data_IF_258922437958
#
_entry.id   IF_258922437958
#
_cell.length_a   1.000
_cell.length_b   1.000
_cell.length_c   1.000
_cell.angle_alpha   90.00
_cell.angle_beta   90.00
_cell.angle_gamma   90.00
#
_symmetry.space_group_name_H-M   'P 1'
#
loop_
_entity.id
_entity.type
_entity.pdbx_description
1 polymer ?
#
# COMPACT_ATOMS: atom_id res chain seq x y z
N UNK A 1 -17.66 -34.92 11.58
CA UNK A 1 -16.87 -33.50 12.67
C UNK A 1 -17.07 -32.33 12.06
N UNK A 2 -18.21 -32.51 11.62
CA UNK A 2 -18.92 -30.81 11.24
C UNK A 2 -20.33 -30.75 11.60
N UNK A 3 -19.50 -30.21 13.41
CA UNK A 3 -21.22 -29.71 13.61
C UNK A 3 -20.42 -28.96 14.97
N UNK A 4 -20.32 -27.76 14.72
CA UNK A 4 -20.45 -26.66 16.10
C UNK A 4 -19.66 -25.33 15.35
N UNK A 5 -20.59 -25.04 14.32
CA UNK A 5 -20.46 -23.24 13.84
C UNK A 5 -21.30 -22.32 13.07
N UNK A 6 -22.56 -23.48 13.67
CA UNK A 6 -23.84 -22.99 13.37
C UNK A 6 -25.10 -22.43 14.66
N UNK A 7 -24.16 -21.39 15.45
CA UNK A 7 -25.10 -21.44 16.62
C UNK A 7 -25.00 -19.76 17.33
N UNK A 8 -24.04 -18.85 16.28
CA UNK A 8 -23.63 -17.61 16.94
C UNK A 8 -24.19 -16.51 16.18
N UNK A 9 -25.00 -16.35 15.59
CA UNK A 9 -25.50 -15.43 14.88
C UNK A 9 -26.80 -14.64 14.81
N UNK A 10 -27.14 -14.87 16.10
CA UNK A 10 -28.42 -14.05 16.61
C UNK A 10 -28.63 -13.42 18.21
N UNK A 11 -27.47 -12.25 18.28
CA UNK A 11 -27.64 -11.77 19.64
C UNK A 11 -26.57 -10.94 20.01
N UNK A 12 -26.59 -9.57 19.10
CA UNK A 12 -26.19 -8.91 19.99
C UNK A 12 -25.99 -7.15 19.58
N UNK A 13 -27.75 -7.09 19.49
CA UNK A 13 -27.91 -5.54 19.52
C UNK A 13 -27.37 -5.11 21.31
N UNK A 14 -26.52 -4.88 21.92
CA UNK A 14 -26.12 -4.37 22.88
C UNK A 14 -25.66 -2.97 22.25
N UNK A 15 -26.72 -1.29 22.86
CA UNK A 15 -25.57 -0.35 23.21
C UNK A 15 -24.25 -0.60 23.60
N UNK A 16 -23.43 -0.17 22.98
CA UNK A 16 -22.27 0.22 23.61
C UNK A 16 -22.75 1.60 24.33
N UNK A 17 -22.79 1.43 25.73
CA UNK A 17 -22.48 2.27 26.64
C UNK A 17 -20.50 2.63 26.95
N UNK A 18 -20.23 3.61 26.49
CA UNK A 18 -18.67 4.75 26.35
C UNK A 18 -18.61 4.18 27.69
N UNK A 19 -17.55 2.74 28.11
CA UNK A 19 -16.34 2.99 29.20
C UNK A 19 -15.55 3.50 28.96
N UNK A 20 -15.40 4.80 29.32
CA UNK A 20 -14.11 5.26 29.88
C UNK A 20 -13.14 4.98 30.56
N UNK A 21 -12.68 4.21 30.73
CA UNK A 21 -11.49 3.76 31.49
C UNK A 21 -10.08 4.38 30.69
N UNK A 22 -9.80 5.70 31.77
CA UNK A 22 -9.09 6.46 31.79
C UNK A 22 -7.79 5.94 32.02
N UNK A 23 -6.93 5.78 30.45
CA UNK A 23 -5.57 5.81 30.41
C UNK A 23 -5.27 6.84 29.33
N UNK A 24 -4.87 7.81 29.93
CA UNK A 24 -4.01 9.16 28.82
C UNK A 24 -3.13 8.75 27.85
N UNK A 25 -4.16 8.14 26.63
CA UNK A 25 -3.39 7.91 25.40
C UNK A 25 -2.77 9.12 25.07
N UNK A 26 -1.77 8.63 24.97
CA UNK A 26 -0.65 9.59 24.03
C UNK A 26 -1.05 10.65 23.04
N UNK A 27 -1.95 11.80 22.86
CA UNK A 27 -2.00 12.69 21.82
C UNK A 27 -0.56 12.47 20.70
N UNK A 28 -1.29 11.52 19.69
CA UNK A 28 0.11 11.81 18.57
C UNK A 28 0.27 13.56 18.55
N UNK A 29 1.38 14.11 18.35
CA UNK A 29 1.75 15.24 18.07
C UNK A 29 2.28 15.29 16.13
N UNK A 30 1.07 15.69 15.29
CA UNK A 30 1.16 15.91 13.95
C UNK A 30 2.13 16.88 13.54
N UNK A 31 3.15 16.60 12.92
CA UNK A 31 3.77 18.21 12.24
C UNK A 31 2.53 18.87 11.31
N UNK A 32 2.44 20.16 11.35
CA UNK A 32 1.53 21.12 11.30
C UNK A 32 2.10 21.75 9.43
N UNK A 33 3.65 21.29 9.40
CA UNK A 33 4.20 22.21 8.62
C UNK A 33 4.58 21.22 7.42
N UNK A 34 4.45 21.42 6.08
CA UNK A 34 4.48 20.85 5.05
C UNK A 34 6.22 20.57 4.87
N UNK A 35 6.16 18.92 4.89
CA UNK A 35 7.37 18.25 5.38
C UNK A 35 7.73 16.95 3.80
N UNK A 36 6.90 17.21 3.33
CA UNK A 36 6.75 15.88 2.19
C UNK A 36 8.02 16.41 1.25
N UNK A 37 8.54 15.60 0.75
CA UNK A 37 9.75 15.60 -0.38
C UNK A 37 9.07 15.70 -1.51
N UNK A 38 7.84 15.83 -1.98
CA UNK A 38 7.13 16.57 -3.01
C UNK A 38 6.90 18.05 -2.52
N UNK A 39 6.32 18.60 -3.56
CA UNK A 39 5.57 19.96 -3.52
C UNK A 39 4.22 19.73 -3.48
N UNK A 40 3.65 20.93 -2.63
CA UNK A 40 1.99 20.57 -3.17
C UNK A 40 1.25 21.23 -3.93
N UNK A 41 0.58 20.65 -4.53
CA UNK A 41 -0.68 20.54 -5.03
C UNK A 41 -1.15 21.81 -5.00
N UNK A 42 -1.81 22.61 -5.84
CA UNK A 42 -2.46 23.94 -5.99
C UNK A 42 -4.31 23.08 -6.01
N UNK A 43 -4.21 22.06 -6.54
CA UNK A 43 -5.50 21.40 -7.25
C UNK A 43 -6.26 20.28 -6.10
N UNK A 44 -5.81 20.42 -5.00
CA UNK A 44 -5.60 20.03 -3.89
C UNK A 44 -5.44 20.53 -2.20
N UNK A 45 -6.80 19.91 -1.56
CA UNK A 45 -7.11 20.34 0.11
C UNK A 45 -6.37 19.22 0.60
N UNK A 46 -5.41 19.40 1.92
CA UNK A 46 -4.65 18.57 2.18
C UNK A 46 -5.39 19.13 3.93
N UNK A 47 -5.23 17.92 4.65
CA UNK A 47 -5.08 17.49 6.19
C UNK A 47 -4.58 17.04 7.05
N UNK A 48 -4.12 16.86 7.56
CA UNK A 48 -3.56 15.65 8.75
C UNK A 48 -4.66 15.10 9.64
N UNK A 49 -4.72 13.70 9.64
CA UNK A 49 -6.00 12.99 10.36
C UNK A 49 -5.20 12.12 10.80
N UNK A 50 -5.78 11.49 12.20
CA UNK A 50 -5.85 10.56 12.47
C UNK A 50 -6.89 9.43 12.57
N UNK A 51 -6.60 8.16 12.93
CA UNK A 51 -7.86 6.70 12.89
C UNK A 51 -7.32 5.83 14.00
N UNK A 52 -7.98 4.81 14.80
CA UNK A 52 -7.22 3.71 15.20
C UNK A 52 -7.94 2.70 14.55
N UNK A 53 -6.83 1.31 14.61
CA UNK A 53 -6.97 0.12 14.55
C UNK A 53 -7.46 -0.95 15.89
N UNK A 54 -7.91 -1.70 15.05
CA UNK A 54 -8.89 -2.35 16.02
C UNK A 54 -7.59 -3.29 17.11
N UNK A 55 -6.76 -3.18 17.05
CA UNK A 55 -5.41 -3.36 17.97
C UNK A 55 -4.97 -2.48 18.75
N UNK A 56 -6.05 -1.03 18.52
CA UNK A 56 -5.24 0.14 19.74
C UNK A 56 -4.51 1.11 19.24
N UNK A 57 -3.92 0.91 18.27
CA UNK A 57 -2.88 0.94 17.23
C UNK A 57 -3.55 2.92 16.58
N UNK A 58 -2.80 4.15 17.00
CA UNK A 58 -3.27 5.41 16.15
C UNK A 58 -3.04 5.33 14.96
N UNK A 59 -3.10 5.48 13.82
CA UNK A 59 -2.52 5.67 12.21
C UNK A 59 -2.69 7.25 12.39
N UNK A 60 -1.96 7.79 12.17
CA UNK A 60 -1.41 9.23 11.61
C UNK A 60 -1.76 8.75 9.71
N UNK A 61 -2.41 9.74 9.20
CA UNK A 61 -2.38 10.30 8.22
C UNK A 61 -2.61 11.49 7.06
N UNK A 62 -2.23 11.61 6.12
CA UNK A 62 -2.44 12.35 4.92
C UNK A 62 -3.25 12.50 4.18
N UNK A 63 -5.08 13.56 4.17
CA UNK A 63 -5.97 13.35 3.64
C UNK A 63 -6.07 14.69 2.66
N UNK A 64 -5.94 14.31 1.25
CA UNK A 64 -5.85 14.81 0.39
C UNK A 64 -7.47 14.77 -0.49
N UNK A 65 -7.66 16.51 -0.79
CA UNK A 65 -9.50 16.39 -1.09
C UNK A 65 -9.37 16.74 -2.06
N UNK A 66 -10.12 16.68 -3.11
CA UNK A 66 -9.75 17.26 -4.88
C UNK A 66 -10.55 19.18 -4.45
N UNK A 67 -10.24 19.79 -5.05
CA UNK A 67 -10.47 21.53 -5.48
C UNK A 67 -11.86 21.06 -6.24
N UNK A 68 -13.15 21.24 -6.19
CA UNK A 68 -14.09 20.91 -7.09
C UNK A 68 -14.49 21.96 -8.36
N UNK A 69 -13.78 23.04 -7.72
CA UNK A 69 -13.64 23.71 -9.08
C UNK A 69 -12.93 23.92 -10.01
N UNK A 70 -11.65 23.18 -10.06
CA UNK A 70 -10.81 22.31 -11.10
C UNK A 70 -11.03 21.09 -11.81
N UNK A 71 -12.10 20.47 -11.25
CA UNK A 71 -12.49 19.21 -11.68
C UNK A 71 -13.69 19.50 -13.17
N UNK A 72 -14.33 20.52 -13.11
CA UNK A 72 -14.91 21.05 -13.88
C UNK A 72 -14.47 21.65 -15.33
N UNK A 73 -13.00 22.21 -15.15
CA UNK A 73 -12.23 22.45 -16.17
C UNK A 73 -11.76 21.42 -16.76
N UNK A 74 -10.92 20.41 -16.49
CA UNK A 74 -10.37 19.52 -16.65
C UNK A 74 -11.37 18.11 -17.70
N UNK A 75 -12.23 18.19 -17.06
CA UNK A 75 -13.24 17.21 -18.14
C UNK A 75 -13.38 17.89 -19.29
N UNK A 76 -13.61 19.33 -19.89
CA UNK A 76 -13.99 19.99 -20.91
C UNK A 76 -12.47 19.91 -22.01
N UNK A 77 -11.31 19.69 -21.04
CA UNK A 77 -10.44 19.33 -22.15
C UNK A 77 -9.75 17.68 -22.61
N UNK A 78 -10.44 17.13 -21.55
CA UNK A 78 -9.99 15.57 -22.03
C UNK A 78 -11.47 15.06 -22.77
N UNK A 79 -12.64 15.25 -23.08
CA UNK A 79 -13.53 14.70 -23.64
C UNK A 79 -14.07 13.11 -22.75
N UNK A 80 -13.54 13.17 -21.57
CA UNK A 80 -14.56 12.24 -20.90
C UNK A 80 -15.51 12.31 -20.18
N UNK A 81 -16.55 12.04 -20.40
CA UNK A 81 -17.75 12.45 -19.45
C UNK A 81 -17.52 11.57 -18.09
N UNK A 82 -17.41 13.07 -17.22
CA UNK A 82 -17.21 12.96 -15.81
C UNK A 82 -18.98 12.38 -15.14
N UNK A 83 -18.59 11.04 -14.72
CA UNK A 83 -20.28 10.52 -13.97
C UNK A 83 -20.61 11.84 -12.84
N UNK A 84 -20.50 12.60 -12.36
CA UNK A 84 -20.43 13.70 -11.34
C UNK A 84 -21.23 14.22 -12.17
N UNK A 85 -21.43 14.87 -13.58
CA UNK A 85 -21.70 16.20 -13.93
C UNK A 85 -24.00 16.86 -13.22
N UNK A 86 -24.29 15.38 -13.07
CA UNK A 86 -25.95 15.77 -12.58
C UNK A 86 -26.23 15.57 -11.05
N UNK A 87 -25.28 16.01 -10.70
CA UNK A 87 -25.54 16.05 -9.15
C UNK A 87 -24.96 17.48 -8.15
N UNK A 88 -26.94 17.65 -7.90
CA UNK A 88 -25.53 18.70 -6.53
C UNK A 88 -24.81 19.30 -5.47
N UNK A 89 -23.43 19.61 -6.03
CA UNK A 89 -22.21 19.73 -5.43
C UNK A 89 -22.39 19.20 -3.91
N UNK A 90 -23.60 20.21 -3.05
CA UNK A 90 -23.03 19.49 -1.94
C UNK A 90 -23.75 18.16 -1.26
N UNK A 91 -24.05 16.92 -2.42
CA UNK A 91 -24.39 15.84 -2.05
C UNK A 91 -23.32 14.75 -2.71
N UNK A 92 -22.39 15.52 -3.67
CA UNK A 92 -21.64 14.84 -4.59
C UNK A 92 -20.60 13.80 -3.20
N UNK A 93 -20.55 12.70 -3.48
CA UNK A 93 -19.54 11.57 -2.70
C UNK A 93 -18.62 10.98 -3.76
N UNK A 94 -17.22 11.56 -3.57
CA UNK A 94 -15.95 10.94 -4.18
C UNK A 94 -15.76 9.51 -4.25
N UNK A 95 -15.15 8.45 -5.18
CA UNK A 95 -14.71 7.38 -4.54
C UNK A 95 -13.28 7.80 -3.84
N UNK A 96 -12.84 6.58 -3.42
CA UNK A 96 -11.81 6.81 -2.52
C UNK A 96 -10.58 6.51 -2.21
N UNK A 97 -9.25 6.40 -2.30
CA UNK A 97 -8.30 5.60 -2.39
C UNK A 97 -7.39 5.37 -0.77
N UNK A 98 -6.76 4.72 -0.17
CA UNK A 98 -5.91 4.63 0.88
C UNK A 98 -4.37 4.15 0.05
N UNK A 99 -3.57 4.91 0.32
CA UNK A 99 -2.24 4.38 0.07
C UNK A 99 -0.57 4.45 0.90
N UNK A 100 -0.24 3.29 1.03
CA UNK A 100 0.96 2.82 1.71
C UNK A 100 2.03 2.55 1.30
N UNK A 101 3.54 2.47 1.82
CA UNK A 101 4.57 2.25 1.56
C UNK A 101 5.49 3.40 0.84
N UNK A 102 6.48 2.90 0.46
CA UNK A 102 7.16 1.68 0.12
C UNK A 102 7.77 1.15 2.06
N UNK A 103 7.93 0.23 2.23
CA UNK A 103 8.16 -0.70 3.13
C UNK A 103 9.28 0.41 4.30
N UNK A 104 9.10 0.45 5.27
CA UNK A 104 10.49 1.06 5.79
C UNK A 104 10.02 2.55 5.34
N UNK A 105 9.22 3.08 4.76
CA UNK A 105 8.97 4.27 4.10
C UNK A 105 8.02 5.28 4.87
N UNK A 106 7.77 6.46 5.14
CA UNK A 106 6.68 7.66 5.40
C UNK A 106 5.87 8.18 4.44
N UNK A 107 4.78 8.14 4.87
CA UNK A 107 3.65 9.17 4.28
C UNK A 107 4.46 10.46 3.16
N UNK A 108 5.42 10.89 4.13
CA UNK A 108 5.58 12.29 3.54
C UNK A 108 6.42 11.87 2.09
N UNK A 109 7.06 10.71 1.88
CA UNK A 109 7.46 9.95 0.44
C UNK A 109 6.74 9.58 -0.50
N UNK A 110 6.84 8.82 -1.19
CA UNK A 110 5.84 8.03 -2.54
C UNK A 110 4.66 8.09 -2.12
N UNK A 111 4.44 7.82 -0.79
CA UNK A 111 2.80 7.35 -0.75
C UNK A 111 1.86 8.45 -0.74
N UNK A 112 2.12 9.59 0.30
CA UNK A 112 1.92 10.62 -0.36
C UNK A 112 2.24 11.71 -1.48
N UNK A 113 2.95 11.28 -2.11
CA UNK A 113 2.83 11.64 -3.86
C UNK A 113 1.50 10.78 -4.33
N UNK A 114 1.66 9.66 -4.28
CA UNK A 114 0.55 8.85 -4.97
C UNK A 114 -0.98 9.17 -4.74
N UNK A 115 -0.65 9.53 -3.17
CA UNK A 115 -2.39 10.00 -2.82
C UNK A 115 -2.69 11.63 -3.25
N UNK A 116 -1.75 12.44 -3.47
CA UNK A 116 -1.98 13.67 -3.72
C UNK A 116 -2.25 13.33 -5.64
N UNK A 117 -1.60 12.74 -5.96
CA UNK A 117 -1.42 12.51 -7.47
C UNK A 117 -3.50 11.87 -7.97
N UNK A 118 -3.58 11.23 -7.12
CA UNK A 118 -4.77 10.71 -7.55
C UNK A 118 -5.45 11.51 -6.88
N UNK A 119 -5.81 12.44 -5.87
CA UNK A 119 -6.78 13.77 -5.47
C UNK A 119 -7.00 14.56 -6.75
N UNK A 120 -5.23 14.55 -7.37
CA UNK A 120 -5.64 15.78 -8.98
C UNK A 120 -6.48 15.03 -9.68
N UNK A 121 -7.01 14.13 -9.95
CA UNK A 121 -7.93 13.11 -10.42
C UNK A 121 -9.32 12.96 -9.65
N UNK A 122 -9.40 13.46 -9.02
CA UNK A 122 -10.75 13.62 -8.58
C UNK A 122 -11.42 12.32 -7.33
N UNK A 123 -10.12 11.78 -6.75
CA UNK A 123 -10.12 10.39 -5.49
C UNK A 123 -10.18 11.79 -4.27
N UNK A 124 -11.05 11.10 -3.21
CA UNK A 124 -10.46 11.59 -2.36
C UNK A 124 -9.31 10.36 -1.47
N UNK A 125 -8.47 10.70 -1.23
CA UNK A 125 -6.75 10.18 -1.68
C UNK A 125 -6.35 10.06 0.30
N UNK A 126 -6.37 9.19 0.32
CA UNK A 126 -5.12 8.82 2.24
C UNK A 126 -4.50 8.28 1.99
N UNK A 127 -2.79 9.07 2.64
CA UNK A 127 -1.87 8.51 2.77
C UNK A 127 -1.56 8.14 4.02
N UNK A 128 -1.14 7.08 4.60
CA UNK A 128 -0.91 6.51 6.29
C UNK A 128 0.34 6.16 6.48
N UNK A 129 1.03 6.62 7.83
CA UNK A 129 1.97 5.57 8.10
C UNK A 129 1.73 4.48 8.28
N UNK A 130 2.10 3.30 8.94
CA UNK A 130 2.14 2.33 9.39
C UNK A 130 2.12 1.94 10.60
N UNK A 131 1.52 1.63 10.99
CA UNK A 131 1.47 1.09 12.99
C UNK A 131 3.30 0.93 13.40
N UNK A 132 3.57 1.75 14.55
CA UNK A 132 4.98 1.17 14.47
C UNK A 132 5.98 2.94 13.98
N UNK A 133 5.68 3.12 12.59
CA UNK A 133 6.38 3.85 11.72
C UNK A 133 6.02 5.49 11.80
N UNK A 134 6.65 6.33 11.35
CA UNK A 134 6.35 7.64 10.82
C UNK A 134 5.53 8.56 11.90
N UNK A 135 4.62 8.99 11.91
CA UNK A 135 3.63 9.54 13.02
C UNK A 135 3.07 8.51 13.49
N UNK A 136 2.71 7.93 13.01
CA UNK A 136 1.59 6.74 13.44
C UNK A 136 2.42 6.25 15.04
N UNK A 137 1.44 5.63 15.90
CA UNK A 137 1.72 5.24 17.11
C UNK A 137 2.23 3.74 17.17
N UNK A 138 2.41 3.34 18.30
CA UNK A 138 2.99 2.12 18.72
C UNK A 138 4.58 1.70 19.02
N UNK A 139 5.01 1.06 19.98
CA UNK A 139 5.67 0.78 20.30
C UNK A 139 6.17 -0.81 20.60
N UNK A 140 7.56 -1.41 20.37
CA UNK A 140 8.75 -0.17 20.41
C UNK A 140 8.19 0.19 18.37
N UNK A 141 9.18 1.30 18.23
CA UNK A 141 9.29 2.03 17.38
C UNK A 141 9.74 0.72 15.98
N UNK A 142 9.37 1.44 14.51
CA UNK A 142 9.72 0.60 13.84
C UNK A 142 9.81 -0.81 13.46
N UNK A 143 8.52 -1.40 14.59
CA UNK A 143 8.43 -3.07 13.98
C UNK A 143 7.40 -2.84 12.92
N UNK A 144 8.01 -4.20 12.17
CA UNK A 144 7.09 -4.66 11.09
C UNK A 144 6.28 -6.00 11.81
N UNK A 145 4.51 -6.05 11.27
CA UNK A 145 3.86 -7.40 11.48
C UNK A 145 3.17 -7.54 10.37
N UNK A 146 3.26 -8.66 9.95
CA UNK A 146 2.26 -9.01 9.22
C UNK A 146 1.00 -8.68 8.88
N UNK A 147 0.18 -9.00 9.88
CA UNK A 147 -0.97 -9.05 10.41
C UNK A 147 -1.30 -7.51 10.83
N UNK A 148 -0.76 -6.88 11.30
CA UNK A 148 -0.74 -5.28 12.00
C UNK A 148 -0.77 -4.92 10.47
N UNK A 149 0.22 -4.92 9.76
CA UNK A 149 0.53 -3.86 8.56
C UNK A 149 -0.74 -4.46 7.69
N UNK A 150 -1.36 -5.54 7.24
CA UNK A 150 -2.49 -5.99 6.40
C UNK A 150 -3.26 -4.88 7.26
N UNK A 151 -3.84 -5.27 8.57
CA UNK A 151 -5.32 -4.42 9.21
C UNK A 151 -4.95 -3.48 8.98
N UNK A 152 -3.67 -1.98 8.96
CA UNK A 152 -3.42 -1.15 8.80
C UNK A 152 -4.35 -0.15 7.18
N UNK A 153 -4.55 -1.42 5.98
CA UNK A 153 -5.64 -1.11 4.83
C UNK A 153 -6.85 -1.08 5.41
N UNK A 154 -7.10 -1.98 6.10
CA UNK A 154 -8.60 -2.35 6.04
C UNK A 154 -9.27 -1.25 7.33
N UNK A 155 -8.07 -0.81 8.20
CA UNK A 155 -8.65 0.36 8.83
C UNK A 155 -8.55 1.69 8.30
N UNK A 156 -7.93 1.73 7.25
CA UNK A 156 -7.79 3.12 6.43
C UNK A 156 -8.79 2.91 5.71
N UNK A 157 -9.33 1.58 5.41
CA UNK A 157 -10.74 1.58 4.48
C UNK A 157 -11.82 1.85 5.42
N UNK A 158 -11.71 1.44 6.77
CA UNK A 158 -13.02 2.03 7.66
C UNK A 158 -13.18 3.27 7.81
N UNK A 159 -11.91 4.28 7.69
CA UNK A 159 -11.79 5.70 8.41
C UNK A 159 -12.71 6.31 6.76
N UNK A 160 -12.40 5.95 5.71
CA UNK A 160 -12.46 6.58 4.31
C UNK A 160 -14.25 6.39 4.37
N UNK A 161 -14.30 5.06 4.77
CA UNK A 161 -16.19 4.70 4.57
C UNK A 161 -17.03 5.37 5.31
N UNK A 162 -16.28 6.02 6.74
CA UNK A 162 -16.96 6.95 7.61
C UNK A 162 -17.27 8.75 7.44
N UNK A 163 -16.50 8.62 5.94
CA UNK A 163 -16.35 10.08 5.54
C UNK A 163 -17.52 10.52 4.56
N UNK A 164 -18.49 11.62 5.42
CA UNK A 164 -19.55 12.00 4.61
C UNK A 164 -19.59 12.29 3.03
N UNK A 165 -18.56 12.79 2.51
CA UNK A 165 -17.95 12.73 1.28
C UNK A 165 -17.38 12.22 0.33
N UNK A 166 -17.40 10.71 1.43
CA UNK A 166 -16.89 9.09 0.53
C UNK A 166 -17.81 8.57 -0.07
N UNK A 167 -17.97 8.11 -0.94
CA UNK A 167 -18.92 6.76 -1.97
C UNK A 167 -18.20 5.40 -0.97
N UNK A 168 -18.63 4.90 -0.27
CA UNK A 168 -18.15 3.62 0.64
C UNK A 168 -18.01 2.19 -0.26
N UNK A 169 -19.08 2.40 -1.57
CA UNK A 169 -18.69 1.52 -2.32
C UNK A 169 -17.90 1.54 -3.67
N UNK A 170 -16.94 2.71 -3.13
CA UNK A 170 -16.11 3.45 -4.18
C UNK A 170 -14.80 3.27 -3.84
N UNK A 171 -14.31 2.25 -3.21
CA UNK A 171 -13.06 1.99 -2.05
C UNK A 171 -11.79 1.26 -2.18
N UNK A 172 -10.42 1.79 -3.53
CA UNK A 172 -9.56 1.13 -3.82
C UNK A 172 -8.27 1.62 -2.44
N UNK A 173 -7.56 0.61 -3.02
CA UNK A 173 -6.25 0.91 -2.69
C UNK A 173 -4.58 0.74 -3.55
N UNK A 174 -3.89 1.71 -2.72
CA UNK A 174 -2.46 1.58 -3.77
C UNK A 174 -1.64 0.82 -2.65
N UNK A 175 -0.95 -0.31 -3.01
CA UNK A 175 0.70 -0.65 -2.31
C UNK A 175 1.73 -0.47 -2.82
N UNK A 176 2.78 0.35 -2.53
CA UNK A 176 3.80 0.49 -2.77
C UNK A 176 5.31 -0.19 -2.72
N UNK A 177 6.01 -1.01 -3.35
CA UNK A 177 7.07 -2.05 -2.56
C UNK A 177 6.87 -3.07 -1.96
N UNK A 178 6.89 -3.12 -0.72
CA UNK A 178 6.85 -3.89 -0.30
C UNK A 178 5.24 -4.18 0.63
N UNK A 179 4.28 -2.40 0.62
CA UNK A 179 3.40 -2.72 0.63
C UNK A 179 2.50 -3.27 -0.81
N UNK A 180 3.01 -3.59 -1.78
CA UNK A 180 2.75 -3.87 -2.66
C UNK A 180 1.73 -5.36 -2.80
N UNK A 181 2.51 -6.10 -1.96
CA UNK A 181 1.96 -7.58 -1.24
C UNK A 181 1.26 -7.69 0.07
N UNK A 182 1.22 -6.21 0.71
CA UNK A 182 0.59 -5.97 2.09
C UNK A 182 -0.70 -5.69 1.35
N UNK A 183 -1.07 -5.25 0.26
CA UNK A 183 -2.29 -4.58 -0.32
C UNK A 183 -2.88 -5.99 -0.97
N UNK A 184 -2.11 -6.61 -1.63
CA UNK A 184 -2.98 -7.52 -2.45
C UNK A 184 -3.34 -8.71 -1.48
N UNK A 185 -2.88 -8.55 -0.21
CA UNK A 185 -3.22 -9.78 1.08
C UNK A 185 -4.26 -8.97 2.00
N UNK A 186 -4.38 -7.59 2.00
CA UNK A 186 -5.70 -7.09 2.67
C UNK A 186 -6.90 -6.90 1.43
N UNK A 187 -6.56 -7.21 0.15
CA UNK A 187 -7.24 -7.12 -1.39
C UNK A 187 -8.04 -8.37 -1.24
N UNK A 188 -7.51 -9.79 -0.36
CA UNK A 188 -7.72 -10.73 -0.50
C UNK A 188 -8.59 -11.17 1.00
N UNK A 189 -8.82 -10.19 1.64
CA UNK A 189 -9.22 -10.24 2.65
C UNK A 189 -9.95 -9.33 3.74
N UNK A 190 -10.24 -8.43 2.59
CA UNK A 190 -11.04 -7.53 2.64
C UNK A 190 -12.43 -7.00 1.54
N UNK A 191 -13.23 -7.53 1.26
CA UNK A 191 -14.37 -7.35 0.11
C UNK A 191 -14.83 -5.79 -0.12
N UNK A 192 -14.63 -5.28 0.87
CA UNK A 192 -15.00 -3.73 0.59
C UNK A 192 -13.91 -2.80 -0.39
N UNK A 193 -12.68 -3.50 -0.57
CA UNK A 193 -11.97 -3.55 -1.22
C UNK A 193 -11.92 -3.26 -2.81
N UNK A 194 -12.66 -2.25 -3.79
CA UNK A 194 -13.08 -2.58 -5.08
C UNK A 194 -11.88 -2.96 -5.99
N UNK A 195 -11.02 -1.95 -6.06
CA UNK A 195 -9.87 -1.82 -6.65
C UNK A 195 -8.57 -1.90 -6.08
N UNK A 196 -7.21 -2.74 -6.27
CA UNK A 196 -6.18 -3.09 -5.83
C UNK A 196 -5.06 -2.50 -6.95
N UNK A 197 -4.11 -1.53 -6.70
CA UNK A 197 -2.65 -1.23 -7.54
C UNK A 197 -1.65 -1.78 -6.65
N UNK A 198 -1.16 -2.58 -7.10
CA UNK A 198 0.43 -3.12 -6.64
C UNK A 198 2.00 -2.80 -7.30
N UNK A 199 2.15 -1.50 -7.02
CA UNK A 199 2.94 -0.80 -7.86
C UNK A 199 4.47 -0.86 -7.01
N UNK A 200 5.28 -1.56 -8.24
CA UNK A 200 6.65 -2.00 -8.02
C UNK A 200 7.03 -2.78 -6.84
N UNK A 201 5.85 -4.50 -6.71
CA UNK A 201 5.40 -4.47 -5.30
C UNK A 201 7.02 -5.77 -4.79
N UNK A 202 6.68 -5.96 -3.66
CA UNK A 202 7.69 -6.85 -2.94
C UNK A 202 6.56 -7.97 -2.47
N UNK A 203 6.25 -9.05 -2.77
CA UNK A 203 6.08 -10.02 -1.55
C UNK A 203 7.79 -9.94 -0.38
N UNK A 204 6.83 -9.33 0.76
CA UNK A 204 7.88 -9.22 2.24
C UNK A 204 7.72 -10.45 2.42
N UNK A 205 6.89 -11.46 2.22
CA UNK A 205 7.41 -12.96 3.14
C UNK A 205 7.85 -13.47 2.08
N UNK A 206 8.04 -13.59 0.98
CA UNK A 206 8.87 -14.64 0.26
C UNK A 206 10.32 -13.51 0.29
N UNK A 207 10.59 -12.45 0.20
CA UNK A 207 11.96 -12.17 0.44
C UNK A 207 12.55 -12.47 1.64
N UNK A 208 11.73 -12.53 2.86
CA UNK A 208 11.98 -13.01 4.27
C UNK A 208 12.51 -13.89 4.41
N UNK A 209 11.85 -15.14 3.43
CA UNK A 209 12.16 -16.28 4.19
C UNK A 209 12.93 -17.37 2.77
N UNK A 210 12.80 -16.47 1.45
CA UNK A 210 13.41 -17.21 0.39
C UNK A 210 15.05 -16.17 -0.13
N UNK A 211 15.00 -14.98 0.50
CA UNK A 211 15.90 -13.86 -0.11
C UNK A 211 15.37 -13.84 -1.35
N UNK A 212 16.35 -12.41 -1.97
CA UNK A 212 16.28 -12.21 -3.07
C UNK A 212 16.50 -13.52 -4.46
N UNK A 213 15.40 -13.35 -5.65
CA UNK A 213 15.50 -13.98 -6.27
C UNK A 213 15.33 -15.85 -5.81
N UNK A 214 14.41 -16.04 -4.73
CA UNK A 214 14.97 -17.55 -3.95
C UNK A 214 16.05 -18.23 -3.62
N UNK A 215 17.41 -17.27 -3.55
CA UNK A 215 18.58 -18.06 -3.71
C UNK A 215 18.54 -18.79 -2.52
N UNK A 216 18.01 -18.58 -0.96
CA UNK A 216 17.58 -19.26 0.08
C UNK A 216 16.88 -20.09 0.07
N UNK A 217 15.69 -20.30 -0.96
CA UNK A 217 14.68 -21.36 -1.01
C UNK A 217 15.55 -23.00 -0.27
N UNK A 218 15.54 -22.89 0.13
CA UNK A 218 15.72 -24.41 0.82
C UNK A 218 15.66 -24.52 2.54
N UNK A 219 15.73 -25.99 2.98
CA UNK A 219 15.48 -25.71 4.41
C UNK A 219 16.39 -25.41 5.21
N UNK A 220 17.69 -25.53 5.34
CA UNK A 220 18.76 -25.39 5.52
C UNK A 220 19.36 -24.11 5.96
N UNK A 221 19.40 -23.09 5.00
CA UNK A 221 19.16 -21.77 4.68
C UNK A 221 18.45 -21.43 5.50
N UNK A 222 17.05 -21.39 5.75
CA UNK A 222 15.81 -21.06 6.29
C UNK A 222 16.15 -21.46 7.54
N UNK A 223 16.60 -22.58 7.75
CA UNK A 223 16.72 -22.84 9.49
C UNK A 223 18.08 -22.04 9.67
N UNK A 224 19.31 -21.69 9.11
CA UNK A 224 19.79 -21.30 9.78
C UNK A 224 20.02 -19.85 9.83
N UNK A 225 18.84 -18.91 8.97
CA UNK A 225 18.13 -17.68 8.96
C UNK A 225 17.64 -17.58 10.66
N UNK A 226 16.19 -18.71 10.80
CA UNK A 226 15.63 -18.95 12.03
C UNK A 226 16.48 -18.66 13.11
N UNK A 227 17.72 -19.56 13.50
CA UNK A 227 18.91 -19.78 14.58
C UNK A 227 19.29 -18.26 14.40
N UNK A 228 20.00 -17.41 13.63
CA UNK A 228 20.58 -16.49 13.62
C UNK A 228 19.46 -15.82 14.45
N UNK A 229 18.23 -15.64 13.99
CA UNK A 229 17.30 -14.35 14.45
C UNK A 229 16.83 -14.73 15.53
N UNK A 230 16.88 -15.98 16.45
CA UNK A 230 16.68 -16.49 17.30
C UNK A 230 17.62 -16.56 18.53
N UNK A 231 19.22 -15.93 18.22
CA UNK A 231 19.98 -15.92 19.22
C UNK A 231 19.93 -13.96 18.83
N UNK A 232 19.44 -13.32 17.96
CA UNK A 232 19.44 -11.89 17.92
C UNK A 232 18.50 -11.34 18.43
N UNK A 233 16.95 -12.29 19.11
CA UNK A 233 16.05 -11.86 19.82
C UNK A 233 16.58 -12.11 21.20
N UNK A 234 17.15 -12.80 21.48
CA UNK A 234 17.90 -12.77 22.84
C UNK A 234 19.33 -11.97 23.10
N UNK A 235 20.14 -11.56 22.38
CA UNK A 235 21.72 -10.81 22.39
C UNK A 235 20.84 -9.25 22.17
N UNK A 236 20.05 -8.89 22.05
CA UNK A 236 19.26 -7.56 21.53
C UNK A 236 18.64 -7.24 20.73
N UNK A 237 17.15 -7.37 21.62
CA UNK A 237 15.75 -7.35 20.67
C UNK A 237 15.64 -5.85 20.00
N UNK A 238 16.20 -4.83 20.65
CA UNK A 238 16.46 -3.51 19.91
C UNK A 238 17.04 -3.33 17.93
N UNK A 239 18.12 -4.11 17.56
CA UNK A 239 18.57 -4.26 16.89
C UNK A 239 17.87 -3.87 15.29
N UNK A 240 18.77 -3.19 14.67
CA UNK A 240 18.01 -2.79 13.70
C UNK A 240 18.85 -3.24 12.80
N UNK A 241 17.47 -3.24 11.45
CA UNK A 241 18.17 -3.74 9.88
C UNK A 241 17.64 -3.14 8.87
N UNK A 242 17.88 -3.07 7.24
CA UNK A 242 17.04 -2.50 6.08
C UNK A 242 17.23 -1.10 6.19
N UNK A 243 18.19 -0.14 6.39
CA UNK A 243 18.22 0.70 6.48
C UNK A 243 19.02 0.65 4.50
N UNK A 244 19.18 1.67 4.01
CA UNK A 244 19.66 2.02 3.06
C UNK A 244 20.79 2.31 2.99
N UNK A 245 21.92 1.33 2.69
CA UNK A 245 23.48 1.37 2.68
C UNK A 245 24.42 2.94 2.78
N UNK A 246 24.85 3.31 3.99
CA UNK A 246 26.02 4.59 3.75
C UNK A 246 26.55 4.50 4.27
N UNK A 247 28.05 4.66 3.77
CA UNK A 247 28.21 5.42 2.61
C UNK A 247 28.10 4.15 1.48
N UNK A 248 28.11 4.46 0.26
CA UNK A 248 27.54 3.59 -0.74
C UNK A 248 28.45 2.67 -1.50
N UNK A 249 28.96 1.69 -1.21
CA UNK A 249 30.10 1.01 -1.64
C UNK A 249 30.63 1.51 -3.41
N UNK A 250 31.37 1.34 -4.01
CA UNK A 250 31.86 1.96 -5.21
C UNK A 250 31.41 0.63 -6.28
N UNK A 251 31.26 -0.34 -5.86
CA UNK A 251 30.77 -1.93 -6.58
C UNK A 251 29.26 -1.85 -6.48
N UNK A 252 28.70 -1.01 -5.56
CA UNK A 252 27.33 -0.98 -5.01
C UNK A 252 26.60 -2.01 -6.44
N UNK A 253 25.48 -2.84 -6.80
CA UNK A 253 24.60 -3.16 -7.95
C UNK A 253 23.56 -2.02 -7.84
N UNK A 254 23.17 -1.69 -9.02
CA UNK A 254 22.44 -0.59 -9.41
C UNK A 254 21.01 -0.52 -8.53
N UNK A 255 20.28 -1.68 -8.33
CA UNK A 255 19.58 -1.02 -7.50
C UNK A 255 19.35 -0.61 -6.14
N UNK A 256 20.89 -1.47 -5.49
CA UNK A 256 21.16 -0.49 -4.16
C UNK A 256 21.77 0.78 -4.82
N UNK A 257 22.27 1.35 -5.42
CA UNK A 257 22.42 2.38 -6.07
C UNK A 257 21.27 3.66 -6.20
N UNK A 258 20.29 2.98 -6.75
CA UNK A 258 18.85 3.73 -6.81
C UNK A 258 18.47 3.92 -5.62
N UNK A 259 18.05 3.06 -5.27
CA UNK A 259 17.90 2.79 -3.40
C UNK A 259 18.55 4.34 -2.54
N UNK A 260 19.98 4.30 -2.73
CA UNK A 260 21.00 4.76 -2.07
C UNK A 260 20.16 6.82 -2.60
N UNK A 261 20.05 6.87 -3.87
CA UNK A 261 19.79 8.07 -4.54
C UNK A 261 18.44 8.37 -4.08
N UNK A 262 17.01 7.28 -4.05
CA UNK A 262 15.98 7.63 -3.38
C UNK A 262 16.01 8.50 -1.86
N UNK A 263 16.52 7.35 -1.31
CA UNK A 263 16.43 7.55 0.52
C UNK A 263 17.30 8.43 0.74
N UNK A 264 18.73 8.39 0.71
CA UNK A 264 19.95 9.20 0.99
C UNK A 264 20.16 10.33 0.76
N UNK A 265 19.79 10.76 -0.71
CA UNK A 265 19.78 12.30 -1.41
C UNK A 265 18.77 12.86 -1.21
N UNK A 266 18.69 14.28 -1.47
CA UNK A 266 17.36 14.91 -1.34
C UNK A 266 16.40 14.91 -2.31
N UNK A 267 16.76 13.66 -2.86
CA UNK A 267 15.52 13.34 -3.75
C UNK A 267 14.48 12.63 -2.91
N UNK A 268 14.48 11.69 -1.85
CA UNK A 268 14.02 11.21 -1.13
C UNK A 268 14.00 11.54 0.24
N UNK A 269 14.87 11.76 1.03
CA UNK A 269 15.57 11.80 1.93
C UNK A 269 14.28 12.59 3.29
N UNK A 270 14.10 11.56 3.76
CA UNK A 270 12.77 11.87 4.93
C UNK A 270 13.54 11.36 6.49
N UNK A 271 13.26 12.13 7.85
CA UNK A 271 14.05 12.20 9.06
C UNK A 271 13.10 10.46 9.88
N UNK A 272 11.92 10.78 9.45
CA UNK A 272 10.96 9.46 10.06
C UNK A 272 11.29 8.17 9.30
N UNK A 273 11.79 8.32 7.86
CA UNK A 273 11.86 7.18 7.05
C UNK A 273 12.95 6.23 8.00
N UNK A 274 12.74 4.47 8.26
CA UNK A 274 13.42 4.20 8.39
C UNK A 274 14.69 3.42 7.42
N UNK A 275 14.28 3.58 6.24
CA UNK A 275 14.82 3.45 4.95
C UNK A 275 16.13 4.41 4.62
N UNK A 276 15.68 5.84 5.30
CA UNK A 276 16.43 6.58 5.37
C UNK A 276 17.39 6.90 6.34
N UNK A 277 17.36 6.16 7.44
CA UNK A 277 18.21 6.06 8.91
C UNK A 277 18.76 4.35 8.46
N UNK A 278 18.31 3.82 10.17
CA UNK A 278 18.77 2.63 10.75
C UNK A 278 18.06 1.37 10.24
N UNK A 279 16.85 1.95 9.75
CA UNK A 279 16.03 0.56 9.09
C UNK A 279 14.70 0.15 9.95
N UNK A 280 14.46 -1.27 9.76
CA UNK A 280 13.64 -1.71 11.35
C UNK A 280 13.96 -2.52 11.79
N UNK A 281 13.06 -2.83 13.33
CA UNK A 281 13.34 -4.05 14.31
C UNK A 281 13.89 -5.42 13.24
N UNK A 282 15.17 -6.13 13.55
CA UNK A 282 15.07 -7.26 13.26
C UNK A 282 14.17 -8.41 13.52
N UNK A 283 13.96 -8.60 15.16
CA UNK A 283 12.92 -9.26 14.96
C UNK A 283 11.59 -9.00 14.69
N UNK A 284 10.90 -8.61 13.66
CA UNK A 284 9.77 -8.13 13.16
C UNK A 284 10.05 -9.11 11.87
N UNK A 285 11.20 -9.51 11.40
CA UNK A 285 11.89 -10.37 10.06
C UNK A 285 11.11 -11.38 9.75
N UNK A 286 11.15 -11.97 11.19
CA UNK A 286 10.61 -13.72 12.04
C UNK A 286 9.39 -13.47 11.14
N UNK A 287 8.46 -13.09 11.80
CA UNK A 287 7.52 -12.90 11.45
C UNK A 287 6.56 -12.82 9.94
N UNK A 288 7.72 -12.11 9.51
CA UNK A 288 7.27 -12.42 7.69
C UNK A 288 8.46 -13.36 7.36
N UNK A 289 9.25 -13.80 7.66
CA UNK A 289 9.56 -15.22 6.68
C UNK A 289 8.81 -16.34 7.20
N UNK A 290 8.30 -16.42 8.16
CA UNK A 290 7.08 -17.30 8.15
C UNK A 290 5.43 -17.42 8.02
N UNK A 291 5.22 -16.13 7.09
CA UNK A 291 4.00 -15.43 6.70
C UNK A 291 3.83 -16.18 5.24
N UNK A 292 2.46 -15.79 4.44
CA UNK A 292 2.40 -15.84 3.31
C UNK A 292 1.44 -15.18 3.00
N UNK A 293 1.88 -13.88 2.44
CA UNK A 293 0.60 -12.91 1.96
C UNK A 293 -0.11 -13.60 0.86
N UNK A 294 0.53 -13.96 -0.08
CA UNK A 294 0.05 -14.11 -1.24
C UNK A 294 -0.61 -15.44 -1.87
N UNK A 295 -1.15 -16.03 -0.43
CA UNK A 295 -1.62 -17.77 0.06
C UNK A 295 -3.39 -17.37 -0.69
N UNK A 296 -3.94 -16.38 -0.97
CA UNK A 296 -5.31 -16.34 -1.31
C UNK A 296 -5.49 -15.50 -2.24
N UNK A 297 -4.62 -14.81 -2.70
CA UNK A 297 -4.85 -13.69 -4.01
C UNK A 297 -5.37 -14.61 -5.14
N UNK A 298 -5.47 -15.38 -5.29
CA UNK A 298 -6.79 -15.99 -6.41
C UNK A 298 -7.99 -15.89 -6.34
N UNK A 299 -7.99 -16.08 -5.34
CA UNK A 299 -9.73 -15.21 -4.81
C UNK A 299 -10.16 -14.26 -4.18
N UNK A 300 -9.22 -12.90 -4.85
CA UNK A 300 -9.48 -12.06 -5.15
C UNK A 300 -10.14 -11.31 -6.00
N UNK A 301 -12.06 -11.11 -6.12
CA UNK A 301 -12.51 -11.24 -6.96
C UNK A 301 -12.53 -9.46 -7.26
N UNK A 302 -12.38 -8.41 -6.43
CA UNK A 302 -12.36 -6.81 -7.31
C UNK A 302 -11.12 -6.89 -8.10
N UNK A 303 -10.77 -5.75 -8.53
CA UNK A 303 -9.61 -5.91 -9.94
C UNK A 303 -8.61 -5.36 -9.25
N UNK A 304 -7.65 -5.98 -9.68
CA UNK A 304 -6.10 -5.60 -9.62
C UNK A 304 -5.35 -5.30 -10.99
N UNK A 305 -4.54 -4.10 -10.31
CA UNK A 305 -3.28 -3.67 -11.41
C UNK A 305 -2.28 -3.89 -10.85
N UNK A 306 -1.50 -5.19 -11.25
CA UNK A 306 0.16 -5.18 -10.79
C UNK A 306 1.00 -3.82 -12.10
N UNK A 307 1.93 -3.10 -11.41
CA UNK A 307 2.52 -2.72 -12.00
C UNK A 307 4.24 -2.61 -11.83
N UNK A 308 5.39 -2.66 -12.92
CA UNK A 308 6.28 -2.70 -12.68
C UNK A 308 7.39 -1.51 -13.23
N UNK A 309 8.33 -1.55 -13.22
CA UNK A 309 9.64 -1.32 -13.82
C UNK A 309 10.32 -2.16 -15.01
N UNK A 310 10.31 -1.97 -16.20
CA UNK A 310 11.06 -3.30 -17.12
C UNK A 310 12.36 -3.62 -16.23
N UNK A 311 13.11 -2.36 -15.71
CA UNK A 311 14.38 -2.81 -15.07
C UNK A 311 14.64 -3.16 -13.45
N UNK A 312 13.15 -3.11 -12.70
CA UNK A 312 13.08 -3.24 -11.57
C UNK A 312 14.03 -4.79 -11.65
N UNK A 313 14.52 -4.68 -10.40
CA UNK A 313 14.94 -5.74 -9.60
C UNK A 313 13.73 -7.05 -9.01
N UNK A 314 13.02 -6.10 -8.52
CA UNK A 314 12.04 -6.86 -7.90
C UNK A 314 10.59 -7.41 -8.99
N UNK A 315 10.77 -6.99 -10.21
CA UNK A 315 9.70 -7.68 -11.30
C UNK A 315 8.83 -8.92 -10.78
N UNK A 316 10.13 -9.94 -10.43
CA UNK A 316 9.66 -10.97 -10.36
C UNK A 316 8.29 -11.46 -9.41
N UNK A 317 8.68 -10.38 -8.19
CA UNK A 317 7.44 -10.36 -7.48
C UNK A 317 6.39 -9.99 -8.26
N UNK A 318 6.33 -8.93 -8.89
CA UNK A 318 4.64 -8.93 -9.17
C UNK A 318 3.92 -9.80 -10.33
N UNK A 319 5.03 -10.31 -11.24
CA UNK A 319 5.19 -11.59 -12.15
C UNK A 319 4.29 -12.59 -11.59
N UNK A 320 4.87 -13.03 -10.37
CA UNK A 320 4.89 -14.38 -9.94
C UNK A 320 3.18 -13.97 -9.14
N UNK A 321 3.04 -13.11 -8.69
CA UNK A 321 1.74 -12.71 -8.33
C UNK A 321 0.69 -12.42 -9.22
N UNK A 322 0.85 -11.80 -10.44
CA UNK A 322 -0.03 -11.91 -11.37
C UNK A 322 -0.29 -13.07 -12.27
N UNK A 323 0.44 -13.80 -12.25
CA UNK A 323 0.10 -15.49 -12.42
C UNK A 323 -0.39 -15.99 -11.79
N UNK A 324 0.02 -15.92 -10.61
CA UNK A 324 -1.39 -16.79 -9.73
C UNK A 324 -2.72 -16.11 -9.55
N UNK A 325 -2.39 -14.95 -9.65
CA UNK A 325 -3.84 -14.71 -10.06
C UNK A 325 -5.20 -14.95 -10.84
N UNK A 326 -4.09 -15.11 -11.71
CA UNK A 326 -5.22 -15.32 -13.38
C UNK A 326 -5.21 -16.92 -13.76
N UNK A 327 -4.81 -17.63 -12.61
CA UNK A 327 -5.24 -19.03 -12.76
C UNK A 327 -4.32 -20.34 -12.72
N UNK A 328 -2.54 -19.48 -12.63
CA UNK A 328 -1.33 -20.39 -12.16
C UNK A 328 -1.86 -21.27 -10.59
N UNK A 329 -1.58 -22.43 -10.34
CA UNK A 329 -1.36 -23.07 -9.29
C UNK A 329 -0.19 -22.67 -8.47
N UNK A 330 -0.18 -22.04 -7.44
CA UNK A 330 1.14 -22.07 -6.81
C UNK A 330 1.10 -23.16 -6.01
N UNK A 331 2.24 -23.86 -6.00
CA UNK A 331 3.16 -24.69 -5.49
C UNK A 331 4.17 -23.86 -4.79
N UNK A 332 3.85 -23.68 -3.51
CA UNK A 332 4.69 -22.58 -2.60
C UNK A 332 4.73 -21.32 -3.78
N UNK A 333 5.53 -21.08 -4.10
CA UNK A 333 5.67 -19.83 -4.94
C UNK A 333 5.95 -19.82 -5.75
N UNK A 334 6.03 -21.16 -7.14
CA UNK A 334 6.05 -21.11 -8.24
C UNK A 334 5.06 -21.63 -8.58
N UNK A 335 4.70 -20.66 -9.98
CA UNK A 335 3.05 -20.61 -10.63
C UNK A 335 3.63 -21.99 -11.79
N UNK A 336 2.40 -22.66 -12.01
CA UNK A 336 2.21 -23.54 -12.25
C UNK A 336 1.10 -23.64 -13.30
N UNK A 337 1.02 -23.92 -14.25
CA UNK A 337 -0.02 -23.78 -15.36
C UNK A 337 -0.26 -22.30 -16.02
N UNK A 338 -0.97 -22.95 -17.08
CA UNK A 338 -1.43 -21.69 -18.17
C UNK A 338 -2.96 -20.94 -17.40
N UNK A 339 -2.45 -19.33 -17.23
CA UNK A 339 -3.95 -18.72 -17.05
C UNK A 339 -5.55 -19.06 -17.91
N UNK A 340 -6.44 -19.81 -17.65
CA UNK A 340 -7.62 -19.86 -18.83
C UNK A 340 -9.01 -19.84 -17.67
N UNK A 341 -9.78 -18.95 -18.36
CA UNK A 341 -9.10 -17.38 -19.30
C UNK A 341 -8.66 -16.78 -18.14
N UNK A 342 -8.12 -15.40 -18.83
CA UNK A 342 -7.41 -14.48 -17.86
C UNK A 342 -8.56 -13.69 -17.90
N UNK A 343 -8.87 -13.09 -16.46
CA UNK A 343 -9.87 -12.44 -15.88
C UNK A 343 -9.87 -10.91 -16.33
N UNK A 344 -10.94 -10.32 -16.99
CA UNK A 344 -11.11 -9.08 -17.05
C UNK A 344 -10.48 -7.97 -16.44
N UNK A 345 -10.46 -8.25 -15.40
CA UNK A 345 -10.08 -7.44 -13.75
C UNK A 345 -8.61 -7.47 -13.17
N UNK A 346 -7.96 -8.06 -13.99
CA UNK A 346 -6.55 -8.61 -13.47
C UNK A 346 -5.56 -8.01 -14.71
N UNK A 347 -5.20 -7.19 -14.21
CA UNK A 347 -4.13 -6.98 -15.49
C UNK A 347 -2.17 -6.57 -14.34
N UNK A 348 -1.13 -6.93 -15.96
CA UNK A 348 -0.13 -6.64 -15.52
C UNK A 348 0.77 -5.67 -16.34
N UNK A 349 1.04 -4.64 -15.93
CA UNK A 349 1.51 -3.61 -16.43
C UNK A 349 2.87 -2.77 -16.38
N UNK A 350 4.16 -3.08 -17.41
CA UNK A 350 5.37 -3.14 -17.49
C UNK A 350 5.62 -1.63 -17.86
N UNK A 351 6.24 -0.99 -17.35
CA UNK A 351 6.65 0.62 -17.42
C UNK A 351 7.99 0.36 -18.23
N UNK A 352 8.09 0.50 -19.35
CA UNK A 352 9.28 0.65 -20.36
C UNK A 352 10.82 1.72 -19.70
N UNK A 353 12.01 1.05 -19.68
CA UNK A 353 12.60 1.47 -18.70
C UNK A 353 13.04 2.00 -17.24
N UNK A 354 11.97 1.69 -16.60
CA UNK A 354 11.58 2.57 -15.16
C UNK A 354 12.61 1.44 -14.47
N UNK A 355 13.10 1.74 -13.76
CA UNK A 355 13.88 0.87 -12.47
C UNK A 355 12.70 1.02 -11.32
N UNK A 356 12.83 0.43 -10.25
CA UNK A 356 11.87 0.40 -8.91
C UNK A 356 11.90 1.33 -8.48
N UNK A 357 13.03 2.22 -8.54
CA UNK A 357 12.68 3.24 -7.52
C UNK A 357 12.54 4.31 -8.05
N UNK A 358 12.40 4.36 -9.74
CA UNK A 358 11.72 5.07 -10.38
C UNK A 358 10.49 5.22 -10.38
N UNK A 359 9.38 3.93 -10.12
CA UNK A 359 8.29 4.51 -10.00
C UNK A 359 7.89 4.70 -8.42
N UNK A 360 8.64 5.22 -7.40
CA UNK A 360 8.17 5.86 -6.25
C UNK A 360 8.18 7.60 -6.46
N UNK A 361 8.37 8.25 -7.56
CA UNK A 361 8.26 9.80 -7.40
C UNK A 361 8.36 10.07 -9.21
N UNK A 362 8.44 9.12 -9.90
CA UNK A 362 8.43 9.22 -11.90
C UNK A 362 9.78 9.47 -12.16
N UNK A 363 11.02 9.14 -11.34
CA UNK A 363 12.28 8.79 -11.90
C UNK A 363 12.48 10.60 -12.74
N UNK A 364 14.17 10.89 -12.54
CA UNK A 364 14.63 12.17 -12.69
C UNK A 364 16.12 11.71 -13.99
N UNK A 365 16.48 12.69 -14.69
CA UNK A 365 17.34 12.17 -15.56
C UNK A 365 18.64 13.11 -15.07
N UNK A 366 19.02 12.95 -13.63
CA UNK A 366 19.94 13.18 -12.73
C UNK A 366 19.97 13.08 -11.97
N UNK A 367 20.89 11.93 -10.78
CA UNK A 367 20.94 12.17 -9.49
C UNK A 367 20.29 12.84 -8.01
N UNK A 368 20.07 12.44 -7.68
CA UNK A 368 19.75 13.20 -6.27
C UNK A 368 17.73 14.25 -6.72
N UNK A 369 17.18 13.49 -7.38
CA UNK A 369 16.41 14.14 -7.37
C UNK A 369 16.25 15.67 -8.85
N UNK A 370 17.81 15.81 -9.16
CA UNK A 370 17.93 16.69 -10.58
C UNK A 370 17.36 16.33 -11.93
N UNK A 371 17.83 17.38 -12.20
CA UNK A 371 17.14 17.74 -13.93
C UNK A 371 15.63 17.71 -13.94
N UNK A 372 15.39 16.52 -15.21
CA UNK A 372 14.16 16.82 -15.79
C UNK A 372 13.14 15.57 -14.77
N UNK A 373 11.69 15.69 -14.39
CA UNK A 373 11.01 14.39 -14.24
C UNK A 373 11.03 13.29 -15.67
N UNK A 374 11.18 12.44 -15.62
CA UNK A 374 10.78 11.35 -16.55
C UNK A 374 9.52 10.99 -16.87
N UNK A 375 8.44 11.78 -15.33
CA UNK A 375 7.13 11.20 -15.73
C UNK A 375 6.73 9.98 -16.17
N UNK A 376 7.24 8.96 -15.43
CA UNK A 376 7.67 7.49 -15.74
C UNK A 376 6.17 6.74 -15.00
N UNK A 377 5.95 7.07 -13.72
CA UNK A 377 4.40 6.65 -13.32
C UNK A 377 3.09 7.20 -14.34
N UNK A 378 2.04 6.53 -14.72
CA UNK A 378 1.28 6.59 -15.96
C UNK A 378 0.09 6.82 -14.74
N UNK A 379 0.49 8.27 -13.96
CA UNK A 379 -0.88 8.93 -13.37
C UNK A 379 -2.28 8.49 -13.52
N UNK A 380 -2.90 9.02 -15.07
CA UNK A 380 -4.06 8.59 -15.63
C UNK A 380 -4.18 7.32 -15.59
N UNK A 381 -3.54 6.60 -16.29
CA UNK A 381 -3.88 5.44 -16.59
C UNK A 381 -4.35 4.36 -15.29
N UNK A 382 -3.89 4.74 -14.15
CA UNK A 382 -3.84 4.41 -12.47
C UNK A 382 -5.16 4.98 -12.62
N UNK A 383 -5.46 6.44 -12.61
CA UNK A 383 -6.56 6.76 -12.26
C UNK A 383 -7.93 6.34 -13.21
N UNK A 384 -7.90 6.09 -14.82
CA UNK A 384 -8.64 5.76 -15.41
C UNK A 384 -9.09 3.84 -15.49
N UNK A 385 -7.84 2.92 -14.16
CA UNK A 385 -8.00 1.48 -13.85
C UNK A 385 -9.01 1.95 -12.47
N UNK A 386 -9.22 2.34 -11.82
CA UNK A 386 -9.59 2.99 -10.86
C UNK A 386 -11.30 3.10 -10.68
N UNK A 387 -11.12 4.17 -12.51
CA UNK A 387 -12.68 4.97 -12.34
C UNK A 387 -13.59 3.98 -12.93
N UNK A 388 -13.00 3.20 -13.97
CA UNK A 388 -13.50 1.90 -14.93
C UNK A 388 -14.52 0.47 -13.84
N UNK A 389 -13.20 0.18 -12.94
CA UNK A 389 -13.61 -1.03 -11.88
C UNK A 389 -14.74 -0.74 -10.78
N UNK A 390 -14.63 0.67 -10.66
CA UNK A 390 -16.10 1.54 -9.29
C UNK A 390 -17.22 1.40 -10.22
N UNK A 391 -17.40 1.54 -11.39
CA UNK A 391 -18.34 1.72 -12.03
C UNK A 391 -18.55 0.29 -12.62
N UNK A 392 -18.42 -0.81 -12.31
CA UNK A 392 -18.34 -1.99 -13.20
C UNK A 392 -19.32 -2.53 -11.82
N UNK A 393 -18.91 -2.48 -10.80
CA UNK A 393 -18.98 -2.31 -9.06
C UNK A 393 -20.21 -2.20 -9.16
N UNK A 394 -20.68 -1.07 -9.35
CA UNK A 394 -22.42 -0.29 -9.22
C UNK A 394 -23.53 -0.83 -9.81
N UNK A 395 -22.86 -1.31 -11.04
CA UNK A 395 -24.00 -2.05 -11.70
C UNK A 395 -23.93 -3.51 -11.28
N UNK A 396 -23.09 -4.18 -10.84
CA UNK A 396 -23.29 -5.70 -10.36
C UNK A 396 -24.09 -5.69 -9.13
N UNK A 397 -25.04 -5.48 -8.58
CA UNK A 397 -25.45 -5.35 -7.45
C UNK A 397 -26.80 -6.18 -8.04
N UNK A 398 -26.96 -7.55 -7.88
CA UNK A 398 -28.21 -8.32 -7.69
C UNK A 398 -29.19 -7.52 -7.57
N UNK A 399 -30.55 -6.88 -8.77
CA UNK A 399 -32.11 -6.67 -8.57
C UNK A 399 -32.36 -7.92 -7.95
N UNK A 400 -32.68 -7.33 -6.51
CA UNK A 400 -33.42 -8.19 -5.32
C UNK A 400 -34.61 -8.83 -6.16
N UNK A 401 -34.66 -10.10 -6.03
CA UNK A 401 -36.05 -10.76 -6.05
C UNK A 401 -35.86 -11.23 -4.60
N UNK A 402 -37.43 -10.27 -3.86
CA UNK A 402 -37.80 -10.95 -2.89
C UNK A 402 -38.04 -11.93 -3.12
N UNK A 403 -38.31 -13.09 -2.43
CA UNK A 403 -38.63 -14.19 -2.06
C UNK A 403 -39.63 -14.09 -1.02
#
# INVERSE_FOLDING_TARGET
>A
MAMLLGGMLTACTQKVTNVQNGKDMTKIELTQKWDKVFPLSKKVNHKKVTFETQYGLTLAADLYVPVVADLKSATKESGISNPLQHSNPLQQKFPAIAVSGPFGATKEQSSGLYAMKMAERGFVALAFDPSYTGESSGEPRRTASPDINTEDFMTAVDYLSQLENVDAERIGIIGICGWGGVALNAAAADTRIKATVASTMYDMTRVSGNGYYDSDDNEESRHAAREALSKQRLADPTAMAGGVVNPLPADAPQFVKDYHDYYITPRGYHPRSGNSNDGWRIVGTQAYANARFLYYINEIRSAVLVMHGEKAHSRYFGEAAYHYMVGGKAEGYNVVGKPNPVPENKQLLIISGASHCDLYDGGWTELEGKGESKNLIPWDKLADFFTKNFLVSANSQPTGKTV
#
